data_IF_280210687452
#
_entry.id   IF_280210687452
#
_cell.length_a   1.000
_cell.length_b   1.000
_cell.length_c   1.000
_cell.angle_alpha   90.00
_cell.angle_beta   90.00
_cell.angle_gamma   90.00
#
_symmetry.space_group_name_H-M   'P 1'
#
loop_
_entity.id
_entity.type
_entity.pdbx_description
1 polymer ?
#
# COMPACT_ATOMS: atom_id res chain seq x y z
N UNK A 1 23.66 22.61 -5.30
CA UNK A 1 23.65 21.21 -5.22
C UNK A 1 22.42 20.89 -6.35
N UNK A 2 22.90 20.00 -6.88
CA UNK A 2 22.10 19.13 -7.70
C UNK A 2 21.67 18.36 -6.60
N UNK A 3 20.08 18.19 -6.57
CA UNK A 3 19.38 16.99 -5.88
C UNK A 3 19.47 15.52 -6.58
N UNK A 4 20.40 14.91 -5.94
CA UNK A 4 20.82 13.29 -5.77
C UNK A 4 19.05 12.92 -5.54
N UNK A 5 18.93 11.95 -6.49
CA UNK A 5 18.03 10.81 -5.75
C UNK A 5 18.29 10.30 -4.36
N UNK A 6 17.31 10.53 -3.44
CA UNK A 6 17.76 9.70 -2.17
C UNK A 6 17.37 8.09 -2.29
N UNK A 7 18.66 7.70 -1.97
CA UNK A 7 18.83 6.33 -1.95
C UNK A 7 17.83 5.26 -1.12
N UNK A 8 17.69 4.51 -2.10
CA UNK A 8 16.73 3.02 -1.45
C UNK A 8 16.78 3.24 0.13
N UNK A 9 16.13 3.18 1.05
CA UNK A 9 15.99 3.45 2.41
C UNK A 9 15.64 2.27 3.01
N UNK A 10 15.60 1.80 4.09
CA UNK A 10 15.03 0.58 5.15
C UNK A 10 13.53 1.85 5.31
N UNK A 11 12.44 1.39 5.28
CA UNK A 11 10.99 1.27 5.60
C UNK A 11 11.17 1.25 7.13
N UNK A 12 10.79 2.80 7.61
CA UNK A 12 10.41 2.54 9.05
C UNK A 12 8.95 2.31 9.54
N UNK A 13 8.36 1.62 10.51
CA UNK A 13 6.81 1.95 11.19
C UNK A 13 6.65 3.20 11.56
N UNK A 14 6.29 3.58 10.69
CA UNK A 14 6.00 4.90 11.15
C UNK A 14 4.69 6.00 10.12
N UNK A 15 4.27 6.58 10.63
CA UNK A 15 2.99 7.37 10.05
C UNK A 15 2.26 6.41 9.07
N UNK A 16 1.96 6.08 8.05
CA UNK A 16 0.96 5.57 6.95
C UNK A 16 1.07 3.67 7.48
N UNK A 17 2.59 3.11 7.71
CA UNK A 17 2.51 1.69 8.05
C UNK A 17 1.91 1.61 9.28
N UNK A 18 2.26 2.73 10.48
CA UNK A 18 1.76 2.27 11.63
C UNK A 18 -0.02 1.85 11.74
N UNK A 19 -0.39 3.18 11.01
CA UNK A 19 -2.09 3.40 10.84
C UNK A 19 -2.55 1.76 10.06
N UNK A 20 -1.51 1.64 9.02
CA UNK A 20 -1.92 -0.01 8.45
C UNK A 20 -1.44 -0.56 9.72
N UNK A 21 -0.79 -1.06 10.36
CA UNK A 21 -0.61 -2.02 11.26
C UNK A 21 -1.77 -1.72 12.13
N UNK A 22 -2.04 -0.90 12.92
CA UNK A 22 -3.03 0.05 13.82
C UNK A 22 -4.48 -1.21 13.34
N UNK A 23 -4.60 -0.80 12.19
CA UNK A 23 -6.15 -1.12 11.53
C UNK A 23 -6.17 -2.85 11.41
N UNK A 24 -4.63 -2.98 11.14
CA UNK A 24 -4.43 -4.62 11.00
C UNK A 24 -5.10 -5.46 13.08
N UNK A 25 -4.63 -4.38 13.68
CA UNK A 25 -4.79 -5.13 15.02
C UNK A 25 -6.29 -4.76 15.41
N UNK A 26 -6.72 -3.89 15.10
CA UNK A 26 -8.29 -2.90 15.39
C UNK A 26 -9.31 -4.03 14.48
N UNK A 27 -8.84 -4.45 13.24
CA UNK A 27 -10.32 -5.27 12.62
C UNK A 27 -10.80 -4.32 11.74
N UNK A 28 -10.00 -3.10 11.51
CA UNK A 28 -10.00 -2.04 10.59
C UNK A 28 -10.10 -2.05 9.31
N UNK A 29 -11.26 -1.74 8.57
CA UNK A 29 -10.92 -2.22 6.92
C UNK A 29 -10.48 -1.20 6.33
N UNK A 30 -9.89 -1.40 5.28
CA UNK A 30 -9.27 -0.20 4.63
C UNK A 30 -9.66 0.06 3.42
N UNK A 31 -10.31 1.62 2.67
CA UNK A 31 -10.79 1.64 1.40
C UNK A 31 -9.81 1.31 0.51
N UNK A 32 -9.77 0.48 -0.81
CA UNK A 32 -8.81 0.32 -1.78
C UNK A 32 -9.44 1.11 -3.06
N UNK A 33 -8.43 2.30 -3.66
CA UNK A 33 -8.71 2.53 -4.97
C UNK A 33 -7.95 2.38 -5.77
N UNK A 34 -7.95 1.61 -6.83
CA UNK A 34 -6.68 1.18 -8.08
C UNK A 34 -6.53 2.15 -9.11
N UNK A 35 -5.56 2.30 -9.32
CA UNK A 35 -4.80 3.42 -10.63
C UNK A 35 -5.69 2.00 -11.79
N UNK A 36 -5.63 2.49 -12.88
CA UNK A 36 -5.67 1.96 -14.11
C UNK A 36 -4.33 2.34 -14.75
N UNK A 37 -3.59 0.63 -15.25
CA UNK A 37 -2.35 1.12 -15.37
C UNK A 37 -2.12 1.73 -16.96
N UNK A 38 -2.89 0.86 -17.80
CA UNK A 38 -3.10 1.43 -19.10
C UNK A 38 -3.18 3.03 -19.47
N UNK A 39 -4.42 3.48 -18.78
CA UNK A 39 -4.76 4.86 -18.84
C UNK A 39 -3.99 5.96 -17.79
N UNK A 40 -2.86 5.41 -17.44
CA UNK A 40 -1.85 6.19 -16.75
C UNK A 40 -0.58 7.09 -17.74
N UNK A 41 -0.61 6.53 -19.20
CA UNK A 41 -0.14 6.69 -19.99
C UNK A 41 -0.71 7.43 -20.69
N UNK A 42 -2.08 7.56 -20.91
CA UNK A 42 -2.37 8.53 -21.56
C UNK A 42 -2.73 9.77 -20.05
N UNK A 43 -3.28 11.17 -20.50
CA UNK A 43 -3.13 12.21 -19.72
C UNK A 43 -4.56 12.56 -18.95
N UNK A 44 -5.42 10.93 -18.83
CA UNK A 44 -6.52 10.83 -18.01
C UNK A 44 -6.25 10.08 -16.62
N UNK A 45 -6.16 10.20 -15.85
CA UNK A 45 -6.00 9.29 -14.54
C UNK A 45 -6.97 8.85 -14.17
N UNK A 46 -7.41 7.43 -15.26
CA UNK A 46 -8.52 6.33 -14.05
C UNK A 46 -8.13 6.02 -12.60
N UNK A 47 -9.42 6.10 -11.98
CA UNK A 47 -9.55 5.41 -10.53
C UNK A 47 -10.62 4.93 -10.42
N UNK A 48 -10.29 3.70 -10.04
CA UNK A 48 -11.38 2.50 -9.81
C UNK A 48 -11.50 2.38 -8.10
N UNK A 49 -12.80 2.76 -7.58
CA UNK A 49 -12.86 2.00 -6.19
C UNK A 49 -13.34 0.87 -6.18
N UNK A 50 -13.03 -0.46 -5.63
CA UNK A 50 -12.83 -1.31 -5.92
C UNK A 50 -13.34 -2.07 -4.23
N UNK A 51 -14.03 -1.11 -3.02
CA UNK A 51 -14.21 -1.23 -1.69
C UNK A 51 -13.26 -1.87 -0.72
N UNK A 52 -13.67 -2.05 0.56
CA UNK A 52 -13.60 -2.37 1.84
C UNK A 52 -12.85 -3.54 1.90
N UNK A 53 -11.46 -3.51 2.48
CA UNK A 53 -10.32 -4.59 2.25
C UNK A 53 -9.87 -4.44 3.59
N UNK A 54 -9.83 -6.13 4.32
CA UNK A 54 -9.21 -5.88 5.62
C UNK A 54 -8.29 -6.80 6.02
N UNK A 55 -7.14 -6.51 6.55
CA UNK A 55 -5.16 -6.75 6.37
C UNK A 55 -5.04 -8.43 7.20
N UNK A 56 -4.80 -9.33 6.17
CA UNK A 56 -5.41 -10.59 6.70
C UNK A 56 -3.69 -10.91 7.57
N UNK A 57 -2.65 -10.38 7.22
CA UNK A 57 -1.25 -10.52 7.74
C UNK A 57 -0.60 -9.60 7.39
N UNK A 58 0.52 -9.03 7.92
CA UNK A 58 1.57 -8.11 7.53
C UNK A 58 3.44 -8.79 7.82
N UNK A 59 4.01 -8.48 6.51
CA UNK A 59 5.16 -9.20 6.71
C UNK A 59 6.45 -7.77 6.70
N UNK A 60 7.90 -8.09 7.17
CA UNK A 60 8.78 -7.42 7.34
C UNK A 60 9.82 -8.10 6.19
N UNK A 61 9.96 -7.68 4.91
CA UNK A 61 10.81 -8.25 4.50
C UNK A 61 11.85 -7.67 3.47
N UNK A 62 12.99 -8.03 2.41
CA UNK A 62 14.00 -7.34 1.88
C UNK A 62 13.40 -7.24 0.39
N UNK A 63 13.40 -6.19 0.31
CA UNK A 63 12.70 -5.62 -1.59
C UNK A 63 13.79 -5.62 -2.39
N UNK A 64 13.44 -5.26 -3.57
CA UNK A 64 14.37 -5.00 -4.79
C UNK A 64 15.67 -4.80 -4.25
N UNK A 65 15.80 -3.36 -3.86
CA UNK A 65 16.90 -2.54 -3.24
C UNK A 65 17.64 -3.10 -2.39
N UNK A 66 17.36 -4.45 -1.53
CA UNK A 66 18.05 -5.21 -0.49
C UNK A 66 17.37 -3.97 0.43
N UNK A 67 16.88 -3.49 0.75
CA UNK A 67 16.36 -2.46 1.87
C UNK A 67 14.63 -2.94 2.21
N UNK A 68 14.85 -2.92 3.39
CA UNK A 68 13.40 -3.50 4.59
C UNK A 68 12.30 -2.86 3.83
N UNK A 69 10.91 -3.54 3.79
CA UNK A 69 9.88 -3.03 2.95
C UNK A 69 8.71 -3.79 4.00
N UNK A 70 7.86 -3.14 4.24
CA UNK A 70 6.49 -3.79 4.41
C UNK A 70 5.63 -4.21 3.70
N UNK A 71 5.68 -5.50 3.28
CA UNK A 71 4.01 -6.23 2.46
C UNK A 71 2.94 -6.39 3.69
N UNK A 72 1.55 -5.80 3.49
CA UNK A 72 0.41 -6.28 3.88
C UNK A 72 -0.39 -6.94 2.90
N UNK A 73 -1.03 -8.42 3.45
CA UNK A 73 -1.53 -9.24 2.75
C UNK A 73 -3.54 -8.63 3.22
N UNK A 74 -4.20 -8.27 1.96
CA UNK A 74 -5.52 -7.74 2.50
C UNK A 74 -6.44 -8.69 1.27
N UNK A 75 -7.89 -9.04 2.10
CA UNK A 75 -8.60 -9.50 1.79
C UNK A 75 -10.03 -8.75 1.44
N UNK A 76 -10.54 -8.73 -0.01
CA UNK A 76 -11.56 -7.94 0.24
C UNK A 76 -12.98 -8.54 1.17
N UNK A 77 -13.57 -7.48 2.10
CA UNK A 77 -14.52 -7.72 2.69
C UNK A 77 -15.81 -8.82 1.25
N UNK A 78 -16.65 -9.69 1.79
CA UNK A 78 -18.14 -10.45 1.39
C UNK A 78 -18.87 -9.27 1.35
N UNK A 79 -19.73 -9.69 0.30
CA UNK A 79 -20.96 -8.86 0.13
C UNK A 79 -20.89 -7.17 -0.49
N UNK A 80 -20.01 -7.05 -0.55
CA UNK A 80 -19.81 -5.29 -1.52
C UNK A 80 -20.17 -5.90 -2.94
N UNK A 81 -21.18 -4.89 -3.46
CA UNK A 81 -21.20 -4.52 -4.91
C UNK A 81 -20.17 -4.56 -5.54
#
# INVERSE_FOLDING_TARGET
MKNRPKGYEDQKATARKKALINNFQENIPNRVIRGDPLRMAHDWKKYTYEGLFEIEKYEEKKGLHNNRVYTFHMKRKEDQR
#
